data_IF_107506818809
#
_entry.id   IF_107506818809
#
_cell.length_a   1.000
_cell.length_b   1.000
_cell.length_c   1.000
_cell.angle_alpha   90.00
_cell.angle_beta   90.00
_cell.angle_gamma   90.00
#
_symmetry.space_group_name_H-M   'P 1'
#
loop_
_entity.id
_entity.type
_entity.pdbx_description
1 polymer ?
#
# COMPACT_ATOMS: atom_id res chain seq x y z
N UNK A 1 -11.35 -26.79 -12.17
CA UNK A 1 -10.89 -28.11 -11.27
C UNK A 1 -11.84 -29.25 -10.89
N UNK A 2 -12.74 -28.36 -9.76
CA UNK A 2 -14.32 -29.11 -9.49
C UNK A 2 -14.78 -30.30 -10.57
N UNK A 3 -14.93 -28.80 -11.67
CA UNK A 3 -15.51 -29.73 -12.89
C UNK A 3 -15.16 -30.66 -13.52
N UNK A 4 -13.29 -31.32 -13.34
CA UNK A 4 -12.20 -31.95 -13.87
C UNK A 4 -12.81 -33.02 -13.17
N UNK A 5 -12.57 -33.07 -12.20
CA UNK A 5 -12.72 -34.03 -10.98
C UNK A 5 -13.93 -34.60 -10.64
N UNK A 6 -14.94 -34.38 -11.04
CA UNK A 6 -16.35 -34.38 -10.81
C UNK A 6 -16.41 -35.73 -12.39
N UNK A 7 -15.97 -35.31 -13.27
CA UNK A 7 -15.82 -35.91 -14.93
C UNK A 7 -14.94 -37.01 -14.60
N UNK A 8 -13.99 -36.80 -13.80
CA UNK A 8 -13.28 -38.13 -13.88
C UNK A 8 -14.12 -39.47 -12.64
N UNK A 9 -14.83 -38.78 -12.10
CA UNK A 9 -15.62 -39.73 -11.58
C UNK A 9 -16.97 -40.55 -12.16
N UNK A 10 -17.69 -39.98 -13.09
CA UNK A 10 -18.20 -40.45 -14.25
C UNK A 10 -17.76 -41.22 -15.35
N UNK A 11 -17.06 -41.30 -15.21
CA UNK A 11 -16.12 -41.71 -16.62
C UNK A 11 -15.46 -43.24 -15.87
N UNK A 12 -15.86 -43.39 -14.47
CA UNK A 12 -14.91 -44.57 -14.44
C UNK A 12 -13.55 -45.13 -14.02
N UNK A 13 -13.07 -43.71 -14.09
CA UNK A 13 -11.55 -44.01 -13.52
C UNK A 13 -10.95 -44.77 -13.02
N UNK A 14 -9.61 -45.07 -13.12
CA UNK A 14 -9.36 -46.52 -12.14
C UNK A 14 -9.20 -45.43 -11.07
N UNK A 15 -8.97 -46.30 -9.79
CA UNK A 15 -9.34 -45.74 -7.91
C UNK A 15 -8.15 -44.96 -7.84
N UNK A 16 -6.85 -45.29 -8.77
CA UNK A 16 -5.25 -44.77 -8.46
C UNK A 16 -5.48 -43.57 -9.42
N UNK A 17 -6.08 -43.24 -10.15
CA UNK A 17 -6.31 -41.79 -10.84
C UNK A 17 -7.51 -40.94 -10.46
N UNK A 18 -7.99 -41.39 -9.52
CA UNK A 18 -9.16 -40.58 -8.99
C UNK A 18 -8.31 -40.35 -7.48
N UNK A 19 -8.13 -40.35 -7.02
CA UNK A 19 -7.04 -40.51 -5.31
C UNK A 19 -5.97 -39.46 -6.27
N UNK A 20 -5.19 -39.85 -7.47
CA UNK A 20 -3.96 -38.81 -7.42
C UNK A 20 -4.85 -37.09 -8.17
N UNK A 21 -5.81 -36.94 -8.42
CA UNK A 21 -5.99 -35.96 -9.14
C UNK A 21 -7.01 -35.09 -7.80
N UNK A 22 -7.19 -35.77 -6.96
CA UNK A 22 -7.68 -35.34 -5.65
C UNK A 22 -6.55 -34.77 -4.64
N UNK A 23 -5.51 -35.73 -4.53
CA UNK A 23 -3.96 -35.46 -4.03
C UNK A 23 -3.96 -33.80 -4.76
N UNK A 24 -3.89 -33.49 -5.93
CA UNK A 24 -3.07 -32.70 -6.72
C UNK A 24 -4.00 -31.63 -6.82
N UNK A 25 -5.48 -31.58 -6.46
CA UNK A 25 -6.53 -30.83 -6.33
C UNK A 25 -6.03 -29.74 -5.21
N UNK A 26 -6.23 -30.91 -4.29
CA UNK A 26 -5.96 -30.36 -2.60
C UNK A 26 -4.38 -29.70 -2.36
N UNK A 27 -3.77 -30.56 -2.85
CA UNK A 27 -1.94 -29.22 -3.35
C UNK A 27 -2.10 -27.91 -3.84
N UNK A 28 -2.88 -27.95 -4.75
CA UNK A 28 -3.12 -26.41 -5.91
C UNK A 28 -3.38 -25.68 -5.13
N UNK A 29 -4.85 -25.99 -4.20
CA UNK A 29 -5.34 -25.39 -3.39
C UNK A 29 -5.07 -24.62 -2.17
N UNK A 30 -3.96 -25.40 -1.77
CA UNK A 30 -2.91 -25.15 -0.17
C UNK A 30 -1.90 -23.97 -1.23
N UNK A 31 -1.04 -24.13 -2.09
CA UNK A 31 -0.10 -23.79 -2.56
C UNK A 31 -1.02 -22.10 -3.00
N UNK A 32 -2.30 -22.11 -3.61
CA UNK A 32 -2.70 -21.04 -3.73
C UNK A 32 -2.94 -20.05 -2.90
N UNK A 33 -3.67 -20.77 -1.82
CA UNK A 33 -4.35 -20.11 -0.49
C UNK A 33 -2.92 -19.62 0.03
N UNK A 34 -1.77 -19.74 0.00
CA UNK A 34 -0.59 -19.80 0.66
C UNK A 34 0.43 -18.56 -0.03
N UNK A 35 0.23 -18.83 -0.95
CA UNK A 35 0.60 -17.68 -1.91
C UNK A 35 0.22 -16.29 -2.05
N UNK A 36 -1.66 -16.17 -2.43
CA UNK A 36 -2.31 -15.36 -1.92
C UNK A 36 -2.39 -14.73 -0.61
N UNK A 37 -2.12 -15.46 0.54
CA UNK A 37 -2.44 -15.02 1.90
C UNK A 37 -1.25 -14.34 2.21
N UNK A 38 -0.04 -14.62 1.62
CA UNK A 38 1.11 -14.00 1.98
C UNK A 38 1.39 -12.40 1.18
N UNK A 39 1.25 -12.71 -0.15
CA UNK A 39 0.41 -11.52 -0.52
C UNK A 39 -0.02 -10.38 -0.25
N UNK A 40 -1.67 -10.77 0.26
CA UNK A 40 -2.72 -10.00 1.12
C UNK A 40 -2.26 -9.61 2.20
N UNK A 41 -1.46 -10.31 3.51
CA UNK A 41 -0.79 -9.90 4.22
C UNK A 41 0.31 -8.68 4.23
N UNK A 42 1.23 -9.07 3.20
CA UNK A 42 2.17 -7.68 2.90
C UNK A 42 1.23 -6.76 2.62
N UNK A 43 0.56 -6.23 1.63
CA UNK A 43 -0.47 -5.35 1.23
C UNK A 43 -1.16 -4.48 2.27
N UNK A 44 -1.55 -5.20 2.94
CA UNK A 44 -2.20 -4.93 4.39
C UNK A 44 -1.31 -4.31 5.60
N UNK A 45 -0.31 -4.59 5.64
CA UNK A 45 0.84 -4.01 6.17
C UNK A 45 0.96 -2.54 5.54
N UNK A 46 1.66 -3.21 4.16
CA UNK A 46 1.75 -1.43 3.35
C UNK A 46 1.13 -0.94 3.53
N UNK A 47 -0.37 -0.81 3.56
CA UNK A 47 -1.67 0.32 3.30
C UNK A 47 -1.73 0.84 4.80
N UNK A 48 -1.43 -0.14 5.95
CA UNK A 48 -1.57 0.40 7.15
C UNK A 48 -0.47 1.35 7.96
N UNK A 49 0.42 1.25 7.35
CA UNK A 49 2.13 1.63 7.41
C UNK A 49 1.79 2.77 6.75
N UNK A 50 1.20 3.05 5.26
CA UNK A 50 1.50 4.18 4.56
C UNK A 50 0.01 4.60 5.41
N UNK A 51 -1.20 4.51 5.62
CA UNK A 51 -2.35 5.47 6.30
C UNK A 51 -1.66 6.13 7.35
N UNK A 52 -0.83 5.74 8.58
CA UNK A 52 0.06 6.14 9.67
C UNK A 52 1.23 7.00 9.32
N UNK A 53 1.83 6.81 8.27
CA UNK A 53 1.98 7.94 7.46
C UNK A 53 1.87 9.09 7.09
N UNK A 54 1.01 9.06 6.88
CA UNK A 54 -0.46 9.65 6.21
C UNK A 54 -0.50 10.66 7.18
N UNK A 55 -0.99 9.96 8.16
CA UNK A 55 -2.06 11.14 9.37
C UNK A 55 -0.59 11.22 10.38
N UNK A 56 0.55 11.00 10.48
CA UNK A 56 1.76 11.72 11.07
C UNK A 56 2.00 13.21 10.19
N UNK A 57 1.84 12.96 8.70
CA UNK A 57 2.19 13.91 7.57
C UNK A 57 1.29 15.00 8.02
N UNK A 58 -0.12 14.25 8.11
CA UNK A 58 -1.35 15.56 8.03
C UNK A 58 -0.94 16.30 9.00
N UNK A 59 -0.98 15.76 10.27
CA UNK A 59 -0.33 16.15 11.87
C UNK A 59 0.85 17.45 11.62
N UNK A 60 1.75 17.29 10.72
CA UNK A 60 2.68 18.18 10.81
C UNK A 60 2.12 19.27 9.82
N UNK A 61 1.52 19.10 8.94
CA UNK A 61 0.87 19.49 7.93
C UNK A 61 -0.47 20.36 8.54
N UNK A 62 -0.99 20.08 9.47
CA UNK A 62 -1.58 21.68 9.87
C UNK A 62 -0.72 22.65 10.95
N UNK A 63 0.45 21.81 11.50
CA UNK A 63 1.02 22.95 12.25
C UNK A 63 2.22 23.83 11.45
N UNK A 64 2.17 23.48 10.41
CA UNK A 64 2.73 24.33 9.69
C UNK A 64 2.48 25.64 9.34
N UNK A 65 3.08 26.82 8.91
CA UNK A 65 2.92 28.32 8.75
C UNK A 65 1.64 28.23 6.94
N UNK A 66 0.90 29.06 6.72
CA UNK A 66 0.36 29.11 5.46
C UNK A 66 1.45 29.28 4.08
N UNK A 67 2.46 29.28 4.47
CA UNK A 67 3.92 29.75 3.79
C UNK A 67 5.17 29.33 4.64
N UNK A 68 5.69 28.12 3.97
CA UNK A 68 6.78 27.42 4.75
C UNK A 68 8.02 27.19 3.84
N UNK A 69 8.92 26.60 4.19
CA UNK A 69 10.21 26.39 4.00
C UNK A 69 10.33 24.65 4.29
N UNK A 70 10.84 24.12 3.36
CA UNK A 70 12.10 22.44 3.74
C UNK A 70 12.63 22.68 5.41
N UNK A 71 12.96 23.48 5.64
CA UNK A 71 13.76 24.16 7.14
C UNK A 71 12.82 23.86 8.31
N UNK A 72 11.54 24.57 8.05
CA UNK A 72 10.67 24.32 9.01
C UNK A 72 10.10 23.25 9.03
N UNK A 73 9.60 22.41 8.00
CA UNK A 73 9.45 20.89 7.81
C UNK A 73 10.37 19.98 8.28
N UNK A 74 11.64 20.24 8.49
CA UNK A 74 12.62 19.52 9.07
C UNK A 74 12.31 19.48 10.49
N UNK A 75 12.46 21.01 11.10
CA UNK A 75 12.47 21.58 12.54
C UNK A 75 11.03 20.95 13.13
N UNK A 76 10.05 20.66 12.36
CA UNK A 76 8.98 20.16 12.77
C UNK A 76 9.02 18.51 13.19
N UNK A 77 9.93 18.05 12.04
CA UNK A 77 9.98 16.82 12.23
C UNK A 77 11.26 16.24 13.28
N UNK A 78 11.70 17.31 14.30
CA UNK A 78 12.79 17.18 14.94
C UNK A 78 13.85 16.62 14.33
N UNK A 79 14.17 16.53 13.09
CA UNK A 79 15.62 16.15 12.78
C UNK A 79 15.67 14.65 12.40
N UNK A 80 14.86 13.82 12.63
CA UNK A 80 14.79 12.66 12.32
C UNK A 80 14.58 11.76 10.93
N UNK A 81 14.33 12.57 10.00
CA UNK A 81 13.57 12.92 8.75
C UNK A 81 14.95 13.12 7.52
N UNK A 82 15.35 12.27 6.74
CA UNK A 82 16.49 12.78 5.17
C UNK A 82 15.58 13.59 4.58
N UNK A 83 16.05 14.25 4.04
CA UNK A 83 16.58 15.47 3.06
C UNK A 83 15.77 14.44 1.55
N UNK A 84 16.10 13.71 1.15
CA UNK A 84 15.21 12.79 0.43
C UNK A 84 13.49 12.62 0.96
N UNK A 85 13.44 12.28 2.37
CA UNK A 85 11.57 11.73 2.53
C UNK A 85 11.00 13.13 2.68
N UNK A 86 11.50 14.02 3.05
CA UNK A 86 10.83 15.61 3.14
C UNK A 86 10.72 16.37 2.13
N UNK A 87 11.28 15.69 0.74
CA UNK A 87 11.24 15.81 -0.77
C UNK A 87 9.61 15.08 -1.33
N UNK A 88 9.61 13.82 -1.23
CA UNK A 88 8.77 12.98 -0.96
C UNK A 88 7.29 13.15 -0.66
N UNK A 89 7.47 13.95 0.98
CA UNK A 89 6.51 14.21 1.77
C UNK A 89 5.80 15.60 0.93
N UNK A 90 6.92 16.80 0.41
CA UNK A 90 6.13 17.52 -0.09
C UNK A 90 5.84 17.81 -1.96
N UNK A 91 6.18 16.36 -2.49
CA UNK A 91 5.97 16.21 -3.96
C UNK A 91 4.69 15.68 -3.89
N UNK A 92 4.36 15.28 -2.78
CA UNK A 92 2.91 14.17 -2.28
C UNK A 92 1.93 15.18 -2.38
N UNK A 93 2.27 16.03 -1.37
CA UNK A 93 1.50 16.93 -1.27
C UNK A 93 0.94 18.41 -2.14
N UNK A 94 2.00 18.51 -3.24
CA UNK A 94 1.76 19.47 -4.29
C UNK A 94 0.90 18.55 -5.01
N UNK A 95 1.41 17.17 -5.58
CA UNK A 95 0.39 16.03 -6.27
C UNK A 95 -1.30 16.23 -5.97
N UNK A 96 -1.33 16.42 -4.59
CA UNK A 96 -2.73 16.09 -3.76
C UNK A 96 -3.43 17.10 -4.03
N UNK A 97 -2.47 18.42 -4.34
CA UNK A 97 -3.00 19.55 -4.76
C UNK A 97 -3.00 20.81 -3.13
N UNK A 98 -2.54 20.18 -2.41
CA UNK A 98 -2.34 20.69 -1.30
C UNK A 98 -1.68 21.74 -0.86
N UNK A 99 -0.38 22.28 -1.58
CA UNK A 99 0.37 22.92 -2.12
C UNK A 99 0.30 23.75 -2.84
N UNK A 100 0.46 24.87 -2.97
CA UNK A 100 0.97 25.45 -4.35
C UNK A 100 2.70 25.78 -4.28
N UNK A 101 3.88 25.49 -5.03
CA UNK A 101 4.77 26.13 -5.03
C UNK A 101 4.82 27.93 -5.38
N UNK A 102 5.34 28.51 -4.51
CA UNK A 102 5.65 29.86 -4.60
C UNK A 102 6.53 30.40 -5.02
N UNK A 103 7.83 29.77 -4.40
CA UNK A 103 8.93 30.21 -4.78
C UNK A 103 9.91 28.85 -4.81
N UNK A 104 11.82 29.00 -5.36
CA UNK A 104 12.54 28.01 -5.56
C UNK A 104 12.40 27.14 -3.91
N UNK A 105 12.25 27.93 -3.17
CA UNK A 105 12.01 26.67 -2.22
C UNK A 105 11.29 27.37 -0.56
N UNK A 106 10.05 27.58 -1.12
CA UNK A 106 8.95 28.21 -0.92
C UNK A 106 7.25 27.47 -1.21
N UNK A 107 6.72 27.15 -0.09
CA UNK A 107 5.33 26.09 -0.53
C UNK A 107 4.08 27.42 0.08
N UNK A 108 3.22 26.99 -0.15
CA UNK A 108 1.90 28.12 -0.03
C UNK A 108 0.77 26.97 0.76
N UNK A 109 0.13 26.72 1.44
CA UNK A 109 -1.06 25.54 1.57
C UNK A 109 -2.04 26.51 0.59
N UNK A 110 -2.83 25.51 -0.15
CA UNK A 110 -4.17 25.90 -0.68
C UNK A 110 -5.18 25.82 0.06
N UNK A 111 -5.83 27.15 0.30
CA UNK A 111 -7.13 27.23 1.05
C UNK A 111 -7.76 26.81 0.06
N UNK A 112 -8.29 25.57 1.01
CA UNK A 112 -9.91 24.84 0.32
C UNK A 112 -10.53 26.42 0.71
N UNK A 113 -11.27 26.92 -0.65
CA UNK A 113 -12.28 27.70 0.02
C UNK A 113 -13.72 26.80 -0.33
N UNK A 114 -14.45 26.27 0.62
CA UNK A 114 -15.54 25.84 0.83
C UNK A 114 -16.58 26.94 0.35
#
# INVERSE_FOLDING_TARGET
>A
MLQSVKRLIEIRESKATIEFALMMAEYCLTEQIKTFGEALQSQYVDAQDECQRYGANHSVFDQLAPTFTIDDLRALKRGFCSDGALRMIISRWMRDGWISKTDRHRWSKVKIEN
#
